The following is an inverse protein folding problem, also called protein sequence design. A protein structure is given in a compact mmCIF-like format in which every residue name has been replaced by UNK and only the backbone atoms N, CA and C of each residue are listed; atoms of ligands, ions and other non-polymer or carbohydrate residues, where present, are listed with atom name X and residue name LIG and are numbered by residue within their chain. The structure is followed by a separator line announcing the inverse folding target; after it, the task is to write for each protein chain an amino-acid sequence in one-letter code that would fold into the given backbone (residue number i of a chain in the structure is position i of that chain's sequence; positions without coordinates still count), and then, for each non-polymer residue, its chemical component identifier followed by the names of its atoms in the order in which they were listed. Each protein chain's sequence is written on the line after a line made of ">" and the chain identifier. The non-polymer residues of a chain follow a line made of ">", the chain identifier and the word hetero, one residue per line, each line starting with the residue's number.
data_IF_399766614665
#
_entry.id   IF_399766614665
#
_cell.length_a   1.000
_cell.length_b   1.000
_cell.length_c   1.000
_cell.angle_alpha   90.00
_cell.angle_beta   90.00
_cell.angle_gamma   90.00
#
_symmetry.space_group_name_H-M   'P 1'
#
loop_
_entity.id
_entity.type
_entity.pdbx_description
1 polymer ?
#
# COMPACT_ATOMS: atom_id res chain seq x y z
N UNK A 1 21.80 0.09 8.16
CA UNK A 1 21.34 0.45 6.78
C UNK A 1 22.11 0.08 6.15
N UNK A 2 21.88 -0.63 4.60
CA UNK A 2 22.79 -0.99 3.51
C UNK A 2 22.89 0.22 2.34
N UNK A 3 24.22 0.53 2.47
CA UNK A 3 23.86 1.72 1.46
C UNK A 3 24.96 0.75 -0.12
N UNK A 4 24.53 1.21 -1.07
CA UNK A 4 24.92 0.75 -2.35
C UNK A 4 25.13 2.01 -3.49
N UNK A 5 26.03 1.96 -4.05
CA UNK A 5 26.78 2.53 -5.01
C UNK A 5 27.26 2.26 -6.45
N UNK A 6 26.62 2.61 -7.74
CA UNK A 6 26.55 2.43 -8.90
C UNK A 6 27.50 3.48 -9.40
N UNK A 7 28.96 3.35 -9.85
CA UNK A 7 29.41 4.53 -11.11
C UNK A 7 28.84 4.25 -12.60
N UNK A 8 28.56 4.63 -12.93
CA UNK A 8 27.79 5.21 -14.22
C UNK A 8 26.21 4.73 -14.29
N UNK A 9 25.70 4.29 -13.11
CA UNK A 9 24.20 4.29 -12.67
C UNK A 9 23.81 5.63 -12.64
N UNK A 10 21.87 5.59 -12.59
CA UNK A 10 21.47 6.03 -12.38
C UNK A 10 20.04 5.63 -10.92
N UNK A 11 19.16 6.91 -10.60
CA UNK A 11 18.14 6.22 -10.36
C UNK A 11 17.23 5.55 -10.85
N UNK A 12 17.20 5.53 -12.02
CA UNK A 12 16.83 3.80 -12.40
C UNK A 12 16.94 2.48 -12.28
N UNK A 13 18.33 2.67 -12.73
CA UNK A 13 19.56 1.85 -12.46
C UNK A 13 19.24 1.10 -10.85
N UNK A 14 19.33 2.27 -10.28
CA UNK A 14 18.99 2.12 -8.55
C UNK A 14 17.40 1.08 -8.38
N UNK A 15 16.55 1.87 -8.96
CA UNK A 15 15.27 1.17 -8.73
C UNK A 15 15.05 -0.60 -9.22
N UNK A 16 15.56 -0.38 -10.13
CA UNK A 16 16.11 -2.21 -10.49
C UNK A 16 17.04 -3.18 -9.79
N UNK A 17 18.09 -2.11 -8.91
CA UNK A 17 18.83 -2.87 -8.03
C UNK A 17 17.90 -3.34 -6.53
N UNK A 18 16.87 -2.15 -6.58
CA UNK A 18 15.98 -2.56 -5.09
C UNK A 18 15.25 -3.20 -5.74
N UNK A 19 14.17 -3.00 -6.90
CA UNK A 19 13.23 -4.47 -7.47
C UNK A 19 14.24 -5.62 -7.10
N UNK A 20 15.19 -6.07 -7.66
CA UNK A 20 15.97 -7.23 -7.78
C UNK A 20 16.19 -7.83 -6.67
N UNK A 21 16.80 -7.18 -5.75
CA UNK A 21 16.93 -7.41 -4.39
C UNK A 21 15.80 -7.96 -3.78
N UNK A 22 15.31 -7.06 -3.46
CA UNK A 22 14.08 -7.29 -2.02
C UNK A 22 13.35 -8.65 -2.87
N UNK A 23 13.15 -8.67 -4.70
CA UNK A 23 12.19 -9.92 -4.74
C UNK A 23 13.32 -10.82 -4.47
N UNK A 24 14.71 -11.17 -4.79
CA UNK A 24 15.18 -12.00 -4.47
C UNK A 24 15.62 -12.70 -3.37
N UNK A 25 15.44 -11.61 -2.21
CA UNK A 25 15.66 -11.94 -0.57
C UNK A 25 14.20 -12.91 -0.74
N UNK A 26 13.16 -11.98 -1.32
CA UNK A 26 11.51 -12.86 -1.14
C UNK A 26 11.20 -14.28 -1.76
N UNK A 27 12.11 -14.58 -2.70
CA UNK A 27 12.11 -15.91 -3.55
C UNK A 27 12.72 -16.74 -2.38
N UNK A 28 14.02 -16.31 -2.16
CA UNK A 28 15.75 -16.98 -2.35
C UNK A 28 15.20 -17.82 -0.16
N UNK A 29 14.25 -16.88 0.52
CA UNK A 29 14.35 -17.01 1.95
C UNK A 29 12.68 -17.28 2.46
N UNK A 30 12.38 -16.80 1.68
CA UNK A 30 10.44 -16.94 2.53
C UNK A 30 9.81 -17.88 1.18
N UNK A 31 10.28 -18.10 -0.04
CA UNK A 31 9.99 -19.03 -0.72
C UNK A 31 8.72 -18.26 -1.53
N UNK A 32 8.02 -17.33 -1.22
CA UNK A 32 7.55 -16.45 -1.86
C UNK A 32 7.51 -14.97 -2.53
N UNK A 33 6.77 -14.46 -2.90
CA UNK A 33 6.47 -13.17 -3.78
C UNK A 33 5.39 -12.57 -2.64
N UNK A 34 4.84 -12.86 -2.15
CA UNK A 34 3.52 -12.55 -1.10
C UNK A 34 3.53 -12.36 -0.21
N UNK A 35 3.60 -11.52 0.93
CA UNK A 35 4.17 -11.59 2.02
C UNK A 35 2.89 -11.19 2.82
N UNK A 36 2.93 -11.32 4.10
CA UNK A 36 1.92 -11.05 5.23
C UNK A 36 2.13 -9.62 5.36
N UNK A 37 0.76 -9.22 5.47
CA UNK A 37 0.81 -7.02 6.37
C UNK A 37 1.02 -6.94 7.67
N UNK A 38 2.14 -7.13 7.88
CA UNK A 38 2.27 -7.09 9.78
C UNK A 38 1.34 -6.10 10.24
N UNK A 39 1.15 -5.23 10.28
CA UNK A 39 0.03 -4.44 10.89
C UNK A 39 -1.15 -5.34 11.27
N UNK A 40 -1.65 -6.46 10.72
CA UNK A 40 -2.89 -7.10 10.49
C UNK A 40 -2.71 -8.46 11.12
N UNK A 41 -1.47 -9.05 11.63
CA UNK A 41 -1.14 -10.65 11.67
C UNK A 41 -1.70 -11.15 13.18
N UNK A 42 -2.63 -10.83 13.58
CA UNK A 42 -3.46 -11.24 14.72
C UNK A 42 -4.24 -12.42 13.66
N UNK A 43 -4.70 -13.43 15.14
CA UNK A 43 -5.85 -14.54 15.13
C UNK A 43 -6.95 -14.03 13.86
N UNK A 44 -7.20 -12.82 13.74
CA UNK A 44 -8.66 -11.96 12.72
C UNK A 44 -7.62 -12.42 11.44
N UNK A 45 -6.84 -12.31 10.78
CA UNK A 45 -6.62 -12.84 9.90
C UNK A 45 -6.48 -13.89 9.10
N UNK A 46 -6.52 -15.26 10.32
CA UNK A 46 -6.46 -16.31 9.61
C UNK A 46 -8.02 -17.19 9.96
N UNK A 47 -8.38 -16.18 10.93
CA UNK A 47 -10.20 -16.73 10.42
C UNK A 47 -10.88 -15.66 8.91
N UNK A 48 -10.25 -14.66 8.33
CA UNK A 48 -10.69 -14.13 7.42
C UNK A 48 -10.20 -15.03 5.82
N UNK A 49 -8.82 -15.35 6.82
CA UNK A 49 -8.27 -16.02 5.21
C UNK A 49 -9.00 -17.52 4.87
N UNK A 50 -9.48 -18.39 5.98
CA UNK A 50 -9.97 -19.66 6.24
C UNK A 50 -11.08 -19.40 5.73
N UNK A 51 -11.91 -18.02 5.98
CA UNK A 51 -13.50 -17.77 5.78
C UNK A 51 -12.81 -17.58 3.69
N UNK A 52 -11.98 -16.82 3.25
CA UNK A 52 -12.06 -16.80 1.86
C UNK A 52 -11.88 -18.08 1.22
N UNK A 53 -10.94 -18.69 1.43
CA UNK A 53 -10.41 -20.53 1.11
C UNK A 53 -12.15 -21.17 1.27
N UNK A 54 -12.52 -20.86 2.35
CA UNK A 54 -13.84 -21.67 2.14
C UNK A 54 -15.10 -21.04 1.04
N UNK A 55 -15.15 -19.83 0.76
CA UNK A 55 -15.79 -19.21 -0.27
C UNK A 55 -15.46 -19.70 -1.65
N UNK A 56 -14.31 -19.69 -2.32
CA UNK A 56 -13.65 -19.94 -3.48
C UNK A 56 -13.80 -21.21 -3.38
N UNK A 57 -13.49 -22.10 -2.55
CA UNK A 57 -13.33 -23.86 -2.79
C UNK A 57 -14.53 -24.30 -2.50
N UNK A 58 -15.71 -24.05 -1.59
CA UNK A 58 -16.91 -24.74 -1.17
C UNK A 58 -18.11 -24.22 -1.65
N UNK A 59 -18.56 -22.47 -1.63
CA UNK A 59 -19.40 -21.69 -2.08
C UNK A 59 -19.67 -21.57 -3.50
N UNK A 60 -18.11 -20.83 -3.68
CA UNK A 60 -18.57 -20.55 -5.23
C UNK A 60 -18.93 -21.65 -6.08
N UNK A 61 -18.01 -22.85 -6.35
CA UNK A 61 -18.15 -24.00 -7.49
C UNK A 61 -19.38 -24.65 -6.97
N UNK A 62 -20.07 -25.06 -5.83
CA UNK A 62 -21.06 -25.51 -5.28
C UNK A 62 -22.30 -24.65 -6.10
N UNK A 63 -22.30 -23.23 -6.07
CA UNK A 63 -23.13 -21.92 -6.47
C UNK A 63 -23.11 -22.13 -8.07
N UNK A 64 -22.40 -22.45 -8.62
CA UNK A 64 -21.94 -22.41 -10.74
C UNK A 64 -22.74 -23.81 -10.70
N UNK A 65 -22.47 -25.17 -9.60
CA UNK A 65 -22.65 -26.56 -10.41
C UNK A 65 -24.30 -26.69 -9.63
N UNK A 66 -25.05 -25.57 -8.99
CA UNK A 66 -26.36 -26.27 -8.57
C UNK A 66 -27.43 -25.16 -9.27
N UNK A 67 -26.79 -23.89 -9.87
CA UNK A 67 -27.69 -23.10 -10.15
C UNK A 67 -27.63 -22.90 -12.11
N UNK A 68 -27.30 -23.83 -12.29
CA UNK A 68 -27.10 -24.75 -14.06
C UNK A 68 -28.25 -25.24 -13.92
N UNK A 69 -28.56 -26.33 -12.45
CA UNK A 69 -29.26 -27.36 -12.66
C UNK A 69 -30.85 -26.58 -11.93
N UNK A 70 -30.93 -25.28 -11.41
CA UNK A 70 -32.08 -25.34 -11.32
C UNK A 70 -33.24 -24.67 -12.46
N UNK A 71 -32.40 -24.87 -13.45
CA UNK A 71 -33.51 -25.28 -14.81
C UNK A 71 -34.40 -26.90 -14.85
N UNK A 72 -34.20 -27.54 -13.29
CA UNK A 72 -34.80 -28.95 -13.27
C UNK A 72 -36.30 -28.92 -12.28
N UNK A 73 -37.04 -28.51 -13.10
CA UNK A 73 -38.48 -28.04 -12.37
C UNK A 73 -39.07 -29.77 -11.06
N UNK A 74 -39.45 -29.42 -10.16
CA UNK A 74 -40.04 -30.39 -9.64
C UNK A 74 -39.51 -30.69 -8.00
N UNK A 75 -38.59 -29.76 -7.27
CA UNK A 75 -38.85 -30.31 -5.90
C UNK A 75 -39.06 -29.57 -4.57
N UNK A 76 -40.10 -30.16 -4.09
CA UNK A 76 -40.69 -29.36 -2.76
C UNK A 76 -40.14 -27.93 -2.43
N UNK A 77 -40.82 -26.52 -1.81
CA UNK A 77 -40.79 -25.67 -1.60
C UNK A 77 -39.16 -25.88 -0.44
N UNK A 78 -39.74 -26.55 0.41
CA UNK A 78 -39.23 -26.92 1.89
C UNK A 78 -37.71 -27.50 1.57
N UNK A 79 -37.65 -28.35 0.61
CA UNK A 79 -36.45 -29.07 0.11
C UNK A 79 -35.57 -27.94 -0.54
N UNK A 80 -35.79 -27.26 -1.23
CA UNK A 80 -35.03 -25.83 -1.83
C UNK A 80 -35.04 -24.75 -0.69
N UNK A 81 -35.73 -24.54 0.47
CA UNK A 81 -35.32 -23.25 1.05
C UNK A 81 -34.27 -24.19 2.42
N UNK A 82 -34.49 -25.82 2.54
CA UNK A 82 -33.21 -26.14 3.03
C UNK A 82 -31.70 -26.49 2.49
N UNK A 83 -32.04 -26.29 1.21
CA UNK A 83 -30.84 -26.22 0.27
C UNK A 83 -30.10 -25.14 0.27
N UNK A 84 -30.78 -23.59 0.46
CA UNK A 84 -30.48 -22.59 -0.80
C UNK A 84 -30.00 -22.36 1.52
N UNK A 85 -30.85 -22.40 2.89
CA UNK A 85 -29.98 -22.22 4.18
C UNK A 85 -28.74 -23.37 3.91
N UNK A 86 -28.57 -24.30 3.56
CA UNK A 86 -27.01 -25.16 3.97
C UNK A 86 -25.90 -24.70 2.83
N UNK A 87 -26.49 -23.77 1.88
CA UNK A 87 -25.36 -22.83 1.14
C UNK A 87 -25.09 -21.52 1.82
N UNK A 88 -26.53 -20.97 2.70
CA UNK A 88 -26.01 -19.81 3.09
C UNK A 88 -25.24 -19.99 4.47
N UNK A 89 -25.11 -21.18 5.19
CA UNK A 89 -24.92 -21.41 6.81
C UNK A 89 -23.60 -21.08 6.44
N UNK A 90 -22.54 -21.57 6.05
CA UNK A 90 -20.99 -21.15 5.98
C UNK A 90 -20.91 -19.57 5.51
N UNK A 91 -21.69 -19.05 5.05
CA UNK A 91 -21.72 -17.21 5.08
C UNK A 91 -22.09 -16.83 5.85
N UNK A 92 -22.80 -17.27 6.87
CA UNK A 92 -23.50 -16.92 8.20
C UNK A 92 -22.17 -17.13 9.27
N UNK A 93 -21.80 -18.70 9.19
CA UNK A 93 -20.56 -18.87 9.99
C UNK A 93 -19.85 -17.83 9.95
N UNK A 94 -19.38 -17.54 8.79
CA UNK A 94 -18.32 -16.28 8.38
C UNK A 94 -18.59 -14.97 8.94
N UNK A 95 -19.53 -14.70 8.81
CA UNK A 95 -20.61 -13.62 9.27
C UNK A 95 -20.17 -13.41 10.70
N UNK A 96 -20.33 -14.69 11.65
CA UNK A 96 -19.85 -14.27 13.03
C UNK A 96 -18.35 -14.49 13.53
N UNK A 97 -17.79 -15.18 12.45
CA UNK A 97 -16.34 -15.72 12.81
C UNK A 97 -15.17 -14.27 12.90
N UNK A 98 -15.91 -13.04 11.59
CA UNK A 98 -15.47 -11.83 11.10
C UNK A 98 -15.47 -11.16 12.30
N UNK A 99 -16.74 -10.93 13.25
CA UNK A 99 -16.74 -10.94 15.00
C UNK A 99 -16.22 -8.98 15.25
N UNK A 100 -17.40 -8.91 15.54
CA UNK A 100 -17.27 -7.18 16.09
C UNK A 100 -15.98 -6.95 17.22
N UNK A 101 -14.95 -6.09 16.65
CA UNK A 101 -13.85 -6.19 17.78
C UNK A 101 -13.38 -4.55 17.54
N UNK A 102 -13.89 -3.93 18.04
CA UNK A 102 -13.95 -1.97 17.97
C UNK A 102 -12.48 -1.51 18.04
N UNK A 103 -11.81 -2.26 18.68
CA UNK A 103 -10.32 -1.31 18.55
C UNK A 103 -9.46 -1.20 17.69
N UNK A 104 -9.94 -1.59 16.32
CA UNK A 104 -9.18 -2.47 15.28
C UNK A 104 -9.16 -1.33 13.51
N UNK A 105 -9.74 0.20 13.64
CA UNK A 105 -10.20 1.11 13.01
C UNK A 105 -10.17 0.58 11.43
N UNK A 106 -9.20 0.39 10.84
CA UNK A 106 -9.01 0.32 9.61
C UNK A 106 -9.14 -1.14 8.88
N UNK A 107 -8.84 -2.07 9.95
CA UNK A 107 -9.13 -3.55 9.23
C UNK A 107 -10.84 -3.55 9.55
N UNK A 108 -11.59 -2.71 10.69
CA UNK A 108 -13.08 -2.78 10.65
C UNK A 108 -14.03 -2.10 9.48
N UNK A 109 -13.21 -1.33 8.49
CA UNK A 109 -13.39 -0.41 7.51
C UNK A 109 -13.66 -1.35 6.55
N UNK A 110 -12.82 -2.51 6.07
CA UNK A 110 -12.85 -3.21 5.13
C UNK A 110 -13.92 -4.39 5.17
N UNK A 111 -13.71 -4.95 6.37
CA UNK A 111 -14.55 -6.35 6.73
C UNK A 111 -16.18 -5.73 7.56
N UNK A 112 -16.62 -4.77 7.90
CA UNK A 112 -18.24 -4.17 7.92
C UNK A 112 -18.58 -3.58 6.54
N UNK A 113 -17.60 -3.46 5.49
CA UNK A 113 -17.95 -3.15 3.90
C UNK A 113 -18.15 -4.53 3.26
N UNK A 114 -17.44 -5.39 3.58
CA UNK A 114 -17.39 -6.84 3.17
C UNK A 114 -19.14 -7.87 3.84
N UNK A 115 -19.35 -7.54 4.99
CA UNK A 115 -20.40 -7.70 5.96
C UNK A 115 -22.16 -7.15 5.74
N UNK A 116 -21.67 -5.69 5.15
CA UNK A 116 -22.75 -5.50 4.84
C UNK A 116 -23.41 -5.68 3.73
N UNK A 117 -22.37 -6.68 2.48
CA UNK A 117 -22.76 -7.04 0.85
C UNK A 117 -23.00 -8.38 1.15
N UNK A 118 -22.11 -8.63 2.67
CA UNK A 118 -22.82 -10.77 2.75
C UNK A 118 -23.95 -10.20 3.01
N UNK A 119 -24.70 -9.30 4.15
CA UNK A 119 -26.22 -8.96 4.60
C UNK A 119 -27.30 -8.78 3.79
N UNK A 120 -26.65 -8.19 2.66
CA UNK A 120 -27.54 -7.59 1.71
C UNK A 120 -28.09 -8.68 0.38
N UNK A 121 -27.01 -9.60 0.47
CA UNK A 121 -27.12 -11.02 -0.59
C UNK A 121 -27.64 -11.76 0.05
N UNK A 122 -27.78 -11.84 1.72
CA UNK A 122 -28.97 -12.85 2.23
C UNK A 122 -30.09 -12.56 2.39
N UNK A 123 -30.68 -11.34 2.48
CA UNK A 123 -31.88 -10.63 2.42
C UNK A 123 -32.22 -10.67 1.03
N UNK A 124 -31.20 -10.26 0.12
CA UNK A 124 -32.10 -11.03 -1.11
C UNK A 124 -32.28 -12.15 -1.65
N UNK A 125 -31.78 -12.95 -1.30
CA UNK A 125 -31.97 -14.49 -1.55
C UNK A 125 -33.38 -14.81 -0.64
N UNK A 126 -33.34 -14.40 0.66
CA UNK A 126 -34.69 -14.94 1.39
C UNK A 126 -36.04 -13.94 0.96
N UNK A 127 -35.70 -12.77 0.00
CA UNK A 127 -36.69 -12.19 -0.76
C UNK A 127 -37.18 -12.96 -1.73
N UNK A 128 -36.37 -13.62 -2.31
CA UNK A 128 -36.61 -14.41 -3.94
C UNK A 128 -37.60 -15.15 -3.70
N UNK A 129 -37.05 -16.14 -2.15
CA UNK A 129 -37.80 -17.28 -1.58
C UNK A 129 -39.29 -17.27 -1.53
N UNK A 130 -39.09 -15.87 -0.59
CA UNK A 130 -39.96 -15.34 0.14
C UNK A 130 -41.30 -14.62 -0.74
N UNK A 131 -40.95 -14.27 -2.09
CA UNK A 131 -41.99 -14.13 -3.07
C UNK A 131 -42.37 -14.86 -3.96
N UNK A 132 -42.02 -16.55 -4.05
CA UNK A 132 -42.37 -17.53 -4.59
C UNK A 132 -43.96 -18.20 -4.22
N UNK A 133 -44.56 -19.08 -4.51
CA UNK A 133 -46.03 -19.65 -4.08
C UNK A 133 -45.79 -20.36 -3.54
N UNK A 134 -46.93 -20.86 -2.19
CA UNK A 134 -45.97 -21.82 -1.60
C UNK A 134 -45.84 -23.27 -2.52
N UNK A 135 -46.80 -23.51 -3.68
CA UNK A 135 -47.25 -24.99 -4.07
C UNK A 135 -46.00 -24.90 -5.78
N UNK A 136 -45.02 -23.49 -5.87
CA UNK A 136 -44.61 -23.53 -7.14
C UNK A 136 -43.60 -23.75 -7.55
N UNK A 137 -42.97 -23.67 -8.37
CA UNK A 137 -41.62 -23.94 -8.85
C UNK A 137 -40.82 -22.91 -8.81
N UNK A 138 -38.94 -22.93 -8.02
CA UNK A 138 -38.57 -21.53 -8.06
C UNK A 138 -37.52 -21.35 -9.69
N UNK A 139 -37.93 -20.24 -9.95
CA UNK A 139 -36.53 -19.86 -11.14
C UNK A 139 -35.91 -18.70 -10.94
N UNK A 140 -34.51 -18.51 -10.55
CA UNK A 140 -33.88 -17.57 -10.66
C UNK A 140 -33.60 -16.68 -11.75
N UNK A 141 -33.66 -15.69 -11.88
CA UNK A 141 -32.83 -14.85 -12.85
C UNK A 141 -31.52 -14.61 -12.70
N UNK A 142 -30.82 -14.54 -14.24
CA UNK A 142 -29.28 -14.08 -13.98
C UNK A 142 -28.92 -12.96 -12.72
N UNK A 143 -29.65 -11.96 -12.36
CA UNK A 143 -29.26 -10.81 -11.60
C UNK A 143 -28.67 -11.31 -10.42
N UNK A 144 -29.07 -12.40 -9.20
CA UNK A 144 -28.41 -12.74 -7.69
C UNK A 144 -27.53 -13.48 -8.55
N UNK A 145 -26.70 -13.72 -9.64
CA UNK A 145 -25.42 -14.54 -10.12
C UNK A 145 -24.34 -13.59 -10.43
N UNK A 146 -24.95 -12.60 -10.84
CA UNK A 146 -23.82 -11.11 -11.29
C UNK A 146 -23.64 -10.98 -10.09
N UNK A 147 -24.19 -10.72 -9.13
CA UNK A 147 -24.43 -10.21 -7.48
C UNK A 147 -23.08 -11.02 -6.47
N UNK A 148 -23.31 -12.12 -6.34
CA UNK A 148 -22.46 -13.19 -6.23
C UNK A 148 -21.11 -13.02 -7.03
N UNK A 149 -20.62 -12.82 -8.19
CA UNK A 149 -19.37 -12.14 -8.80
C UNK A 149 -18.96 -11.25 -8.33
N UNK A 150 -19.69 -10.50 -7.86
CA UNK A 150 -19.39 -8.93 -7.60
C UNK A 150 -18.81 -8.97 -5.65
N UNK A 151 -19.39 -10.06 -5.09
CA UNK A 151 -19.13 -10.45 -3.94
C UNK A 151 -17.73 -10.97 -3.68
N UNK A 152 -17.10 -12.33 -4.56
CA UNK A 152 -16.51 -12.83 -4.45
C UNK A 152 -15.38 -11.83 -4.83
N UNK A 153 -15.29 -10.52 -5.98
CA UNK A 153 -14.58 -9.36 -6.11
C UNK A 153 -14.37 -8.67 -5.03
N UNK A 154 -14.83 -8.27 -4.33
CA UNK A 154 -15.01 -7.68 -2.87
C UNK A 154 -14.41 -8.41 -1.74
N UNK A 155 -14.46 -9.39 -1.68
CA UNK A 155 -13.79 -10.46 -0.44
C UNK A 155 -12.18 -10.61 -1.41
N UNK A 156 -12.47 -10.86 -2.25
CA UNK A 156 -10.46 -10.94 -3.44
C UNK A 156 -9.88 -9.75 -2.85
N UNK A 157 -10.36 -8.21 -3.15
CA UNK A 157 -9.93 -7.12 -3.15
C UNK A 157 -9.30 -6.95 -1.36
N UNK A 158 -10.48 -7.85 -0.59
CA UNK A 158 -10.01 -7.41 0.75
C UNK A 158 -8.76 -8.20 1.36
N UNK A 159 -8.70 -9.65 0.89
CA UNK A 159 -7.69 -10.31 0.94
C UNK A 159 -6.57 -10.00 0.51
N UNK A 160 -6.51 -9.16 -0.94
CA UNK A 160 -5.20 -8.29 -1.29
C UNK A 160 -5.14 -7.37 -0.83
N UNK A 161 -5.95 -6.39 0.65
CA UNK A 161 -5.19 -5.38 1.45
C UNK A 161 -4.53 -6.07 2.23
N UNK A 162 -4.32 -6.81 2.74
CA UNK A 162 -3.97 -7.58 4.27
C UNK A 162 -2.72 -8.28 3.60
N UNK A 163 -1.76 -8.81 2.15
CA UNK A 163 -0.80 -8.94 1.64
C UNK A 163 -0.40 -8.08 0.93
N UNK A 164 1.17 -7.81 1.12
CA UNK A 164 2.01 -6.90 0.03
C UNK A 164 2.23 -7.76 -1.34
N UNK A 165 2.12 -7.55 -2.00
CA UNK A 165 2.42 -7.98 -3.62
C UNK A 165 4.12 -7.62 -3.96
N UNK A 166 4.79 -8.34 -4.27
CA UNK A 166 6.14 -8.19 -4.42
C UNK A 166 6.53 -8.18 -5.79
N UNK A 167 5.26 -8.74 -6.52
CA UNK A 167 5.71 -9.35 -7.88
C UNK A 167 5.41 -8.19 -8.47
N UNK A 168 6.36 -7.97 -9.98
CA UNK A 168 6.72 -7.02 -11.04
C UNK A 168 5.46 -7.14 -12.06
N UNK A 169 5.70 -5.90 -12.56
CA UNK A 169 6.59 -5.02 -12.48
C UNK A 169 6.02 -3.27 -11.28
N UNK A 170 7.29 -3.27 -10.41
CA UNK A 170 6.51 -2.49 -9.13
C UNK A 170 5.84 -0.90 -9.97
N UNK A 171 5.09 -0.26 -9.47
CA UNK A 171 4.21 0.89 -9.88
C UNK A 171 5.23 2.35 -9.63
N UNK A 172 5.41 2.57 -10.67
CA UNK A 172 6.34 4.34 -10.70
C UNK A 172 5.94 5.49 -10.73
N UNK A 173 5.86 6.40 -9.78
CA UNK A 173 5.03 7.43 -9.97
C UNK A 173 5.71 8.93 -9.71
N UNK A 174 5.05 9.92 -10.27
CA UNK A 174 5.97 11.13 -9.97
C UNK A 174 4.94 11.97 -8.67
N UNK A 175 5.33 12.06 -8.14
CA UNK A 175 5.23 12.51 -6.09
C UNK A 175 4.55 14.04 -6.55
N UNK A 176 4.75 14.58 -7.29
CA UNK A 176 3.59 15.69 -7.85
C UNK A 176 2.42 15.11 -8.19
N UNK A 177 2.27 14.00 -8.86
CA UNK A 177 1.18 13.68 -9.62
C UNK A 177 0.25 13.02 -8.49
N UNK A 178 0.72 12.53 -7.13
CA UNK A 178 0.23 11.72 -5.74
C UNK A 178 -0.21 12.87 -5.27
N UNK A 179 0.61 14.06 -5.35
CA UNK A 179 -0.75 15.67 -4.77
C UNK A 179 -1.53 16.14 -5.58
N UNK A 180 -1.22 15.98 -6.63
CA UNK A 180 -2.65 16.14 -7.47
C UNK A 180 -3.66 15.24 -6.99
N UNK A 181 -3.42 14.03 -7.07
CA UNK A 181 -4.55 13.19 -6.90
C UNK A 181 -4.78 13.42 -5.71
N UNK A 182 -4.55 13.59 -4.62
CA UNK A 182 -4.74 13.68 -3.47
C UNK A 182 -5.36 14.85 -2.60
N UNK A 183 -4.56 16.12 -3.26
CA UNK A 183 -5.18 17.44 -2.66
C UNK A 183 -5.38 18.43 -3.88
N UNK A 184 -5.83 17.75 -4.87
CA UNK A 184 -6.12 19.04 -6.16
C UNK A 184 -5.73 19.15 -6.83
N UNK A 185 -6.18 18.82 -8.56
CA UNK A 185 -4.98 19.14 -9.85
C UNK A 185 -4.62 21.13 -9.90
N UNK A 186 -5.18 21.53 -9.40
CA UNK A 186 -4.69 22.98 -8.57
C UNK A 186 -3.74 22.77 -7.73
N UNK A 187 -2.87 21.89 -6.91
CA UNK A 187 -2.16 22.29 -5.80
C UNK A 187 -1.05 23.21 -6.27
N UNK A 188 -0.36 23.51 -7.35
CA UNK A 188 0.83 23.31 -7.40
C UNK A 188 0.54 24.73 -8.41
N UNK A 189 -0.73 25.15 -8.34
CA UNK A 189 -1.34 26.65 -9.13
C UNK A 189 -1.38 27.46 -8.43
N UNK A 190 -1.75 27.18 -7.20
CA UNK A 190 -2.57 27.84 -5.99
C UNK A 190 -1.94 29.32 -4.96
N UNK A 191 -1.66 29.70 -4.60
CA UNK A 191 -0.32 30.50 -3.77
C UNK A 191 0.12 29.28 -2.48
N UNK A 192 1.41 29.62 -1.66
CA UNK A 192 1.69 29.38 -0.93
C UNK A 192 0.93 29.17 0.56
N UNK A 193 0.37 30.59 0.59
CA UNK A 193 -0.87 30.86 1.95
C UNK A 193 -1.86 29.79 1.63
N UNK A 194 -2.63 29.41 0.64
CA UNK A 194 -3.45 28.78 -0.18
C UNK A 194 -2.95 26.93 0.58
N UNK A 195 -2.08 26.94 0.04
CA UNK A 195 -1.51 25.42 0.27
C UNK A 195 -1.47 25.37 1.62
N UNK A 196 -0.75 26.26 2.51
CA UNK A 196 -0.80 26.33 4.31
C UNK A 196 -2.32 26.01 4.70
N UNK A 197 -2.92 26.71 4.06
CA UNK A 197 -4.51 27.03 4.63
C UNK A 197 -5.23 25.51 4.47
N UNK A 198 -5.21 25.03 2.72
CA UNK A 198 -5.68 23.57 2.68
C UNK A 198 -5.38 22.31 3.21
N UNK A 199 -4.01 22.32 3.45
CA UNK A 199 -3.19 21.43 4.48
C UNK A 199 -3.44 21.05 5.91
N UNK A 200 -4.06 22.06 6.26
CA UNK A 200 -3.92 22.30 7.94
C UNK A 200 -5.59 21.88 7.87
N UNK A 201 -6.21 22.36 7.08
CA UNK A 201 -7.90 21.68 6.75
C UNK A 201 -7.88 20.30 6.42
N UNK A 202 -7.02 19.95 6.14
CA UNK A 202 -7.00 18.37 5.19
C UNK A 202 -6.60 17.63 6.71
N UNK A 203 -6.07 18.42 7.89
CA UNK A 203 -5.23 17.52 8.85
C UNK A 203 -4.13 17.23 8.88
N UNK A 204 -3.32 18.17 8.20
CA UNK A 204 -1.88 17.99 7.79
C UNK A 204 -0.76 18.76 9.16
N UNK A 205 -0.35 18.05 9.79
CA UNK A 205 0.77 18.84 10.63
C UNK A 205 1.83 19.33 10.59
N UNK A 206 1.57 20.82 9.94
CA UNK A 206 2.15 21.51 9.70
C UNK A 206 3.14 22.83 10.81
N UNK A 207 4.41 22.90 10.83
CA UNK A 207 4.90 23.54 11.78
C UNK A 207 5.21 25.04 11.11
N UNK A 208 5.24 26.42 12.58
CA UNK A 208 5.18 27.54 11.51
C UNK A 208 5.72 28.30 11.16
N UNK A 209 7.16 27.29 10.66
CA UNK A 209 8.52 27.83 10.14
C UNK A 209 7.95 26.88 8.79
N UNK A 210 7.75 26.32 8.58
CA UNK A 210 7.61 25.22 7.43
C UNK A 210 7.63 26.00 6.30
N UNK A 211 8.54 25.96 5.29
CA UNK A 211 8.31 26.26 4.00
C UNK A 211 7.36 25.48 3.11
N UNK A 212 6.72 26.27 1.94
CA UNK A 212 6.31 25.60 1.38
C UNK A 212 5.98 23.92 0.39
N UNK A 213 7.67 23.95 0.31
CA UNK A 213 8.03 22.53 -0.21
C UNK A 213 7.53 21.33 1.41
N UNK A 214 8.05 21.51 2.10
CA UNK A 214 7.86 21.08 3.63
C UNK A 214 5.96 20.69 3.42
N UNK A 215 5.59 21.93 3.53
CA UNK A 215 4.31 21.88 3.80
C UNK A 215 3.52 20.96 3.03
N UNK A 216 3.88 20.68 1.27
CA UNK A 216 3.71 19.99 0.21
C UNK A 216 3.66 18.12 1.12
N UNK A 217 4.88 18.40 1.35
CA UNK A 217 5.70 17.04 1.82
C UNK A 217 4.92 16.50 3.61
N UNK A 218 4.37 17.21 4.34
CA UNK A 218 3.34 16.85 5.58
C UNK A 218 2.03 16.16 4.84
N UNK A 219 1.69 16.95 3.61
CA UNK A 219 0.07 16.29 2.99
C UNK A 219 0.81 14.79 2.64
N UNK A 220 2.12 14.63 1.74
CA UNK A 220 2.86 13.70 1.25
C UNK A 220 2.28 12.20 2.31
N UNK A 221 3.39 12.60 3.19
CA UNK A 221 3.66 11.53 4.64
C UNK A 221 2.82 11.50 5.43
N UNK A 222 1.54 11.99 5.57
CA UNK A 222 0.42 12.27 6.13
C UNK A 222 -0.34 11.39 5.67
N UNK A 223 -0.72 11.67 4.20
CA UNK A 223 -1.91 11.23 4.06
C UNK A 223 -1.92 10.07 2.23
N UNK A 224 -0.49 10.33 1.67
CA UNK A 224 -0.04 9.62 1.11
C UNK A 224 0.80 8.19 1.42
N UNK A 225 1.54 8.58 1.78
CA UNK A 225 2.67 7.62 2.21
C UNK A 225 2.01 6.36 2.89
N UNK A 226 1.30 6.59 3.88
CA UNK A 226 0.48 5.28 4.16
C UNK A 226 -0.34 4.41 3.65
N UNK A 227 -0.80 5.10 2.17
CA UNK A 227 -1.77 4.35 1.35
C UNK A 227 -1.00 3.34 0.39
N UNK A 228 0.49 3.56 0.06
CA UNK A 228 1.76 2.70 -0.59
C UNK A 228 1.66 1.55 -0.27
N UNK A 229 0.91 0.45 -0.86
CA UNK A 229 0.60 -0.93 0.32
C UNK A 229 1.83 -1.52 -0.35
N UNK A 230 1.20 -1.79 -1.84
CA UNK A 230 2.11 -2.10 -2.86
C UNK A 230 3.17 -2.00 -2.91
N UNK A 231 4.60 -2.33 -3.48
CA UNK A 231 5.46 -1.28 -3.89
C UNK A 231 5.42 -0.44 -4.46
N UNK A 232 6.00 0.67 -4.51
CA UNK A 232 5.70 1.79 -5.33
C UNK A 232 6.86 2.59 -5.31
N UNK A 233 7.35 3.09 -6.21
CA UNK A 233 8.61 4.03 -6.46
C UNK A 233 8.14 5.33 -6.59
N UNK A 234 8.23 6.18 -5.88
CA UNK A 234 7.55 7.68 -5.43
C UNK A 234 9.19 8.81 -6.15
N UNK A 235 9.05 9.26 -7.66
CA UNK A 235 9.58 9.71 -8.29
C UNK A 235 9.78 11.08 -8.11
N UNK A 236 10.62 11.59 -8.72
CA UNK A 236 10.69 13.02 -9.21
C UNK A 236 9.86 14.03 -7.77
N UNK A 237 10.90 14.02 -6.86
CA UNK A 237 10.65 14.87 -5.27
C UNK A 237 10.77 16.20 -5.94
N UNK A 238 10.59 17.48 -5.09
CA UNK A 238 11.20 18.50 -5.07
C UNK A 238 12.96 18.50 -4.57
N UNK A 239 13.60 19.41 -5.28
CA UNK A 239 14.80 19.20 -5.11
C UNK A 239 15.63 19.98 -3.51
N UNK A 240 14.97 20.82 -3.10
CA UNK A 240 14.87 21.26 -1.56
C UNK A 240 14.85 20.08 -0.35
N UNK A 241 14.23 18.84 -0.85
CA UNK A 241 14.09 17.92 -0.23
C UNK A 241 15.08 16.88 -0.18
N UNK A 242 16.04 16.75 -1.06
CA UNK A 242 16.98 15.65 -1.86
C UNK A 242 18.52 16.74 -2.09
N UNK A 243 19.11 16.93 -1.40
CA UNK A 243 19.85 18.50 -1.24
C UNK A 243 21.44 17.70 -2.70
N UNK A 244 21.40 16.48 -2.22
CA UNK A 244 22.65 15.34 -2.89
C UNK A 244 22.02 14.59 -4.28
N UNK A 245 20.71 14.74 -4.79
CA UNK A 245 20.42 14.58 -6.26
C UNK A 245 20.79 15.13 -7.23
N UNK A 246 20.78 14.87 -8.20
CA UNK A 246 20.92 15.76 -9.39
C UNK A 246 19.36 15.76 -10.00
N UNK A 247 19.39 17.61 -10.27
CA UNK A 247 18.36 18.23 -10.98
C UNK A 247 18.07 17.04 -11.98
N UNK A 248 16.65 16.91 -12.03
CA UNK A 248 15.82 16.40 -13.11
C UNK A 248 16.16 17.48 -14.24
N UNK A 249 16.69 16.77 -15.80
CA UNK A 249 16.19 17.26 -17.10
C UNK A 249 15.60 18.21 -17.60
N UNK A 250 14.42 17.41 -17.29
CA UNK A 250 13.16 18.22 -17.83
C UNK A 250 12.35 18.77 -16.87
N UNK A 251 12.55 19.40 -15.61
CA UNK A 251 12.08 19.83 -14.44
C UNK A 251 13.06 20.38 -13.50
N UNK A 252 13.68 21.65 -13.36
CA UNK A 252 14.81 22.00 -12.31
C UNK A 252 14.03 22.47 -11.33
N UNK A 253 12.94 22.16 -10.92
CA UNK A 253 12.11 21.93 -9.38
C UNK A 253 12.35 20.69 -9.21
N UNK A 254 12.84 19.57 -9.77
CA UNK A 254 12.59 18.66 -8.99
C UNK A 254 14.20 17.79 -9.47
N UNK A 255 14.43 16.68 -8.64
CA UNK A 255 15.32 15.67 -8.88
C UNK A 255 15.39 14.36 -9.34
N UNK A 256 16.31 13.87 -10.19
CA UNK A 256 16.10 12.61 -10.25
C UNK A 256 16.46 11.22 -8.79
N UNK A 257 15.45 11.11 -8.53
CA UNK A 257 15.35 10.48 -7.40
C UNK A 257 14.29 9.53 -7.11
N UNK A 258 14.01 8.66 -6.04
CA UNK A 258 12.92 7.80 -5.84
C UNK A 258 13.16 7.42 -4.61
N UNK A 259 11.82 7.40 -3.64
CA UNK A 259 11.58 6.67 -2.54
C UNK A 259 10.88 5.25 -3.17
N UNK A 260 11.54 4.35 -2.34
CA UNK A 260 10.48 2.86 -2.61
C UNK A 260 9.49 2.42 -1.34
N UNK A 261 8.06 3.29 -1.47
CA UNK A 261 7.59 2.85 -1.04
C UNK A 261 6.83 1.69 -0.81
N UNK A 262 6.90 0.73 0.28
CA UNK A 262 6.06 -0.37 0.42
C UNK A 262 5.39 -0.60 1.89
N UNK A 263 4.30 -1.07 1.95
CA UNK A 263 3.27 -1.23 3.43
C UNK A 263 3.14 0.15 4.16
N UNK A 264 3.19 1.01 3.18
CA UNK A 264 3.03 2.93 3.39
C UNK A 264 4.18 3.32 4.26
N UNK A 265 5.37 3.00 3.94
CA UNK A 265 6.60 3.27 5.05
C UNK A 265 7.49 2.97 3.90
N UNK A 266 8.36 4.52 3.55
CA UNK A 266 9.86 4.56 3.21
C UNK A 266 11.18 2.80 3.27
N UNK A 267 11.18 2.55 2.78
CA UNK A 267 12.11 1.21 2.73
C UNK A 267 13.48 1.24 2.15
N UNK A 268 13.37 2.15 0.88
CA UNK A 268 14.49 2.48 0.03
C UNK A 268 14.43 3.80 -0.68
N UNK A 269 14.94 4.78 -0.26
CA UNK A 269 15.59 5.86 -0.64
C UNK A 269 16.76 5.51 -1.94
N UNK A 270 17.03 6.37 -3.27
CA UNK A 270 17.73 6.63 -3.85
C UNK A 270 18.00 7.46 -5.06
N UNK A 271 18.94 8.22 -5.26
CA UNK A 271 18.59 8.47 -6.64
C UNK A 271 20.35 8.63 -7.53
N UNK A 272 19.67 9.92 -8.32
CA UNK A 272 21.10 9.88 -9.56
C UNK A 272 22.08 10.67 -8.40
N UNK A 273 23.30 10.92 -8.45
CA UNK A 273 24.34 11.31 -7.32
C UNK A 273 24.45 12.87 -8.03
N UNK A 274 24.47 13.38 -6.70
CA UNK A 274 25.19 15.17 -7.35
C UNK A 274 26.55 15.10 -7.50
N UNK A 275 27.24 14.76 -8.96
CA UNK A 275 28.66 15.00 -8.83
C UNK A 275 29.25 16.49 -9.21
N UNK A 276 28.31 17.16 -9.65
CA UNK A 276 28.72 18.73 -9.65
C UNK A 276 29.31 19.59 -8.49
N UNK A 277 30.44 19.79 -8.06
CA UNK A 277 30.97 20.23 -6.94
C UNK A 277 30.51 21.51 -6.79
N UNK A 278 30.17 22.77 -7.38
CA UNK A 278 29.89 23.78 -7.68
C UNK A 278 28.35 23.89 -7.04
N UNK A 279 27.61 23.03 -7.73
CA UNK A 279 26.13 22.98 -7.64
C UNK A 279 26.13 22.12 -6.26
N UNK A 280 26.72 21.29 -5.81
CA UNK A 280 27.04 20.69 -4.65
C UNK A 280 26.98 21.94 -3.64
N UNK A 281 28.29 22.61 -3.58
CA UNK A 281 28.30 23.26 -2.72
C UNK A 281 27.29 24.47 -2.30
N UNK A 282 26.83 25.44 -3.37
CA UNK A 282 25.69 26.36 -3.67
C UNK A 282 24.48 25.56 -2.65
N UNK A 283 23.96 24.11 -3.17
CA UNK A 283 23.02 23.55 -2.33
C UNK A 283 23.60 23.31 -0.71
N UNK A 284 24.39 23.16 -0.32
CA UNK A 284 24.67 22.90 0.96
C UNK A 284 24.98 24.29 1.85
N UNK A 285 25.52 25.18 1.28
CA UNK A 285 25.46 26.76 1.78
C UNK A 285 24.27 27.26 1.94
N UNK A 286 23.37 26.66 1.03
CA UNK A 286 21.95 27.21 1.08
C UNK A 286 20.96 26.69 2.16
N UNK A 287 21.64 24.96 2.45
CA UNK A 287 21.03 24.06 3.70
C UNK A 287 22.02 24.62 5.21
N UNK A 288 23.00 25.18 5.31
CA UNK A 288 23.77 25.34 6.10
C UNK A 288 23.22 26.95 6.80
N UNK A 289 21.99 27.51 6.23
CA UNK A 289 21.86 28.95 6.73
C UNK A 289 22.41 30.00 7.24
N UNK A 290 23.65 29.57 6.38
CA UNK A 290 25.09 30.65 7.04
C UNK A 290 25.90 30.22 7.80
N UNK A 291 25.71 28.82 8.49
CA UNK A 291 26.72 28.52 9.17
C UNK A 291 27.14 27.77 8.78
N UNK A 292 28.53 28.15 8.14
CA UNK A 292 29.46 27.83 7.30
C UNK A 292 30.48 26.57 8.41
N UNK A 293 30.58 26.24 9.22
CA UNK A 293 30.81 25.40 10.05
C UNK A 293 30.17 23.58 9.76
N UNK A 294 28.89 23.61 9.38
CA UNK A 294 28.39 22.75 9.23
C UNK A 294 28.64 22.19 7.65
N UNK A 295 29.40 22.79 6.25
CA UNK A 295 29.45 22.45 5.31
C UNK A 295 30.86 21.41 5.40
N UNK A 296 30.70 20.22 5.14
CA UNK A 296 32.02 18.81 4.69
C UNK A 296 32.95 19.29 3.70
N UNK A 297 33.89 19.92 3.97
CA UNK A 297 34.70 20.64 3.19
C UNK A 297 35.47 19.82 2.56
N UNK A 298 35.34 18.67 3.08
CA UNK A 298 36.94 17.21 2.58
C UNK A 298 35.92 16.62 1.72
N UNK A 299 34.12 16.31 1.89
CA UNK A 299 33.68 15.73 0.67
C UNK A 299 33.45 16.49 -0.55
N UNK A 300 33.40 18.31 -0.41
CA UNK A 300 33.73 19.15 -1.62
C UNK A 300 34.93 18.90 -2.11
N UNK A 301 36.01 18.94 -1.62
CA UNK A 301 37.30 18.43 -2.02
C UNK A 301 36.96 16.88 -2.89
N UNK A 302 36.68 16.56 -2.38
CA UNK A 302 36.73 15.28 -2.85
C UNK A 302 35.78 14.72 -4.27
N UNK A 303 34.48 16.01 -4.44
CA UNK A 303 33.74 15.98 -5.52
C UNK A 303 35.34 16.47 -6.45
N UNK A 304 35.24 17.61 -6.28
CA UNK A 304 36.57 18.35 -6.92
C UNK A 304 37.74 17.63 -7.46
N UNK A 305 37.69 16.52 -7.08
CA UNK A 305 39.31 15.77 -7.84
C UNK A 305 38.19 14.76 -8.60
N UNK A 306 36.79 14.64 -8.99
CA UNK A 306 36.05 14.23 -10.15
C UNK A 306 35.32 13.04 -10.25
N UNK A 307 33.96 12.82 -9.10
CA UNK A 307 32.90 11.84 -8.80
C UNK A 307 32.62 11.61 -10.40
N UNK A 308 32.82 10.40 -10.94
CA UNK A 308 31.95 9.88 -12.22
C UNK A 308 30.00 10.26 -11.81
N UNK A 309 29.73 10.08 -12.94
CA UNK A 309 27.85 9.41 -12.71
C UNK A 309 27.70 8.67 -11.78
N UNK A 310 27.32 8.64 -11.02
CA UNK A 310 26.86 7.40 -10.17
C UNK A 310 25.52 7.42 -9.77
N UNK A 311 24.34 5.92 -9.80
CA UNK A 311 23.57 6.18 -8.62
C UNK A 311 23.68 6.03 -7.32
N UNK A 312 23.24 6.32 -5.84
CA UNK A 312 23.03 5.33 -5.13
C UNK A 312 21.88 4.96 -4.20
N UNK A 313 21.84 4.14 -3.08
CA UNK A 313 20.99 3.70 -2.68
C UNK A 313 20.73 3.55 -1.05
N UNK A 314 19.88 4.03 -0.45
CA UNK A 314 20.05 3.52 1.03
C UNK A 314 19.10 2.65 1.30
N UNK A 315 18.95 1.31 1.87
CA UNK A 315 17.84 0.42 2.12
C UNK A 315 17.80 0.30 3.28
N UNK A 316 16.94 0.54 4.50
CA UNK A 316 16.60 -0.01 5.67
C UNK A 316 16.53 -1.27 6.01
N UNK A 317 17.83 -2.08 6.09
CA UNK A 317 17.71 -3.24 6.17
C UNK A 317 16.28 -4.06 7.70
N UNK A 318 16.76 -3.01 8.69
CA UNK A 318 15.58 -3.43 9.86
C UNK A 318 14.21 -3.39 9.14
N UNK A 319 13.51 -2.18 8.50
CA UNK A 319 12.49 -2.10 8.01
C UNK A 319 12.18 -3.54 6.73
N UNK A 320 13.22 -3.32 6.31
CA UNK A 320 12.88 -4.31 5.22
C UNK A 320 12.70 -6.18 6.17
N UNK A 321 13.42 -5.94 6.51
CA UNK A 321 13.17 -7.54 7.86
C UNK A 321 11.75 -7.47 8.10
N UNK A 322 11.38 -6.48 8.83
CA UNK A 322 10.28 -6.04 9.73
C UNK A 322 9.14 -6.23 8.65
N UNK A 323 9.22 -5.78 7.40
CA UNK A 323 8.06 -5.99 6.65
C UNK A 323 8.21 -7.36 5.64
N UNK A 324 9.19 -7.93 5.69
CA UNK A 324 9.06 -9.37 4.83
C UNK A 324 8.79 -10.54 5.93
N UNK A 325 8.83 -10.46 7.23
CA UNK A 325 8.79 -10.82 8.13
C UNK A 325 7.35 -10.42 8.97
N UNK A 326 6.61 -9.86 8.51
CA UNK A 326 5.42 -9.14 8.80
C UNK A 326 5.41 -8.79 10.56
N UNK A 327 6.49 -8.12 10.74
CA UNK A 327 7.20 -7.82 12.40
C UNK A 327 6.49 -6.49 12.39
N UNK A 328 5.58 -5.81 13.33
CA UNK A 328 5.62 -4.71 14.12
C UNK A 328 6.41 -3.35 14.37
N UNK A 329 7.40 -4.39 15.35
CA UNK A 329 8.59 -4.22 16.18
C UNK A 329 9.71 -3.99 16.00
N UNK A 330 10.75 -3.28 15.45
CA UNK A 330 11.86 -3.13 14.83
C UNK A 330 12.36 -3.91 16.01
N UNK A 331 12.26 -4.29 17.57
CA UNK A 331 12.70 -4.81 18.32
C UNK A 331 12.74 -6.70 18.13
N UNK A 332 11.87 -6.50 16.72
CA UNK A 332 11.71 -7.99 16.84
C UNK A 332 12.13 -8.91 15.89
N UNK A 333 13.18 -7.97 15.30
CA UNK A 333 14.00 -8.06 14.02
C UNK A 333 15.92 -7.49 14.44
N UNK A 334 15.64 -7.08 15.89
CA UNK A 334 17.28 -6.84 16.06
C UNK A 334 17.44 -7.43 17.18
N UNK A 335 18.73 -8.49 17.24
CA UNK A 335 19.04 -9.28 17.91
C UNK A 335 19.23 -9.01 19.86
N UNK A 336 19.30 -7.42 20.10
CA UNK A 336 19.76 -7.08 21.26
C UNK A 336 19.29 -5.14 20.91
N UNK A 337 18.33 -5.31 20.72
CA UNK A 337 17.42 -4.08 20.84
C UNK A 337 17.61 -3.05 22.12
N UNK A 338 17.87 -1.76 21.83
CA UNK A 338 18.33 -1.24 22.91
C UNK A 338 16.95 -0.41 23.82
N UNK A 339 17.13 -0.95 25.37
CA UNK A 339 16.21 -0.88 25.88
C UNK A 339 16.58 0.21 27.12
N UNK A 340 15.16 0.71 27.72
CA UNK A 340 15.33 1.62 28.73
C UNK A 340 15.84 1.25 29.77
N UNK A 341 17.05 2.11 30.55
CA UNK A 341 17.99 1.71 31.80
C UNK A 341 16.58 1.76 32.79
N UNK A 342 16.87 0.19 33.74
CA UNK A 342 15.88 0.26 34.95
C UNK A 342 16.24 1.50 35.80
#
# INVERSE_FOLDING_TARGET
>A
MLEAYQAFGDYETMMETVEKLITTVAENILDTLIVPRGKYVGAANQNLKAAIENLEQKILPSFHAYLIPMGVVGEPRKQSEDRIRSILQPLYDLFDEIGEDKDRGGFWTHASKVNGLLQQVGIQLQSLVNAQPKDGVVVLSDSPLAQFGHMAEAIKAVAELERIILKLPWRRVKYNDLIKEKAGTDWFTISAAERRQKAHDMGAEIGKEFEDFEVTNAVFSKFIEPTLINPTFVTHLPKELVPLAKLSPDDPTTVEVFECCINGQEIAPGYTEQNDPIAQRTTLEHQAGGEQQKLDEDFLVALEHGMPPAGGIGIGIDRLCMMLLGQESIRDVILFPQLKPK
#
